data_IF_609093310349
#
_entry.id   IF_609093310349
#
_cell.length_a   1.000
_cell.length_b   1.000
_cell.length_c   1.000
_cell.angle_alpha   90.00
_cell.angle_beta   90.00
_cell.angle_gamma   90.00
#
_symmetry.space_group_name_H-M   'P 1'
#
loop_
_entity.id
_entity.type
_entity.pdbx_description
1 polymer ?
#
# COMPACT_ATOMS: atom_id res chain seq x y z
N UNK A 1 -12.40 7.36 20.27
CA UNK A 1 -13.80 7.38 19.66
C UNK A 1 -14.28 8.41 18.51
N UNK A 2 -13.44 9.77 18.05
CA UNK A 2 -13.84 11.02 17.59
C UNK A 2 -12.36 10.35 16.50
N UNK A 3 -12.95 11.50 15.25
CA UNK A 3 -12.12 12.37 14.36
C UNK A 3 -12.87 13.14 14.03
N UNK A 4 -11.99 13.90 12.70
CA UNK A 4 -12.43 15.06 12.47
C UNK A 4 -12.69 16.51 13.06
N UNK A 5 -14.11 16.99 13.15
CA UNK A 5 -14.30 18.18 13.48
C UNK A 5 -14.46 17.63 15.05
N UNK A 6 -15.36 16.94 15.82
CA UNK A 6 -15.61 16.03 16.72
C UNK A 6 -14.41 15.99 17.09
N UNK A 7 -13.51 14.99 16.86
CA UNK A 7 -11.71 15.58 17.90
C UNK A 7 -11.65 16.52 18.10
N UNK A 8 -11.54 17.25 17.21
CA UNK A 8 -10.65 19.07 17.41
C UNK A 8 -11.87 19.69 18.43
N UNK A 9 -13.40 19.59 18.66
CA UNK A 9 -14.02 20.25 19.89
C UNK A 9 -13.56 19.37 20.80
N UNK A 10 -13.62 18.16 20.98
CA UNK A 10 -13.41 17.37 22.25
C UNK A 10 -12.04 17.46 22.59
N UNK A 11 -10.97 17.82 21.56
CA UNK A 11 -9.87 17.99 21.98
C UNK A 11 -9.54 19.52 23.05
N UNK A 12 -9.96 19.97 22.52
CA UNK A 12 -10.19 22.08 22.42
C UNK A 12 -10.99 21.72 24.06
N UNK A 13 -12.13 21.24 24.34
CA UNK A 13 -12.83 21.15 25.55
C UNK A 13 -12.21 20.27 26.57
N UNK A 14 -11.40 19.37 26.05
CA UNK A 14 -10.00 18.72 27.05
C UNK A 14 -9.46 19.24 27.98
N UNK A 15 -8.83 19.88 26.83
CA UNK A 15 -7.55 20.98 27.30
C UNK A 15 -8.14 22.24 28.15
N UNK A 16 -8.92 23.11 28.03
CA UNK A 16 -9.57 23.99 28.61
C UNK A 16 -10.24 23.44 30.18
N UNK A 17 -10.74 22.18 30.14
CA UNK A 17 -11.24 21.22 31.38
C UNK A 17 -9.50 21.36 32.08
N UNK A 18 -8.48 20.80 31.49
CA UNK A 18 -7.02 20.99 32.28
C UNK A 18 -7.07 22.22 32.67
N UNK A 19 -6.68 23.40 31.83
CA UNK A 19 -6.96 24.23 32.29
C UNK A 19 -7.36 24.61 33.95
N UNK A 20 -8.87 24.75 33.61
CA UNK A 20 -9.72 24.86 34.30
C UNK A 20 -9.55 24.40 36.30
N UNK A 21 -8.36 23.19 36.18
CA UNK A 21 -8.43 22.64 37.17
C UNK A 21 -9.30 20.95 37.29
N UNK A 22 -10.20 20.90 36.47
CA UNK A 22 -11.25 19.78 36.08
C UNK A 22 -10.68 18.57 36.15
N UNK A 23 -9.00 18.24 35.23
CA UNK A 23 -8.88 17.33 35.23
C UNK A 23 -7.23 17.23 36.06
N UNK A 24 -7.39 16.23 36.70
CA UNK A 24 -5.93 16.13 37.45
C UNK A 24 -4.31 15.58 37.22
N UNK A 25 -4.60 14.70 36.27
CA UNK A 25 -3.51 13.96 35.42
C UNK A 25 -3.79 14.04 34.31
N UNK A 26 -2.81 15.85 33.62
CA UNK A 26 -2.53 15.74 32.70
C UNK A 26 -0.60 16.48 32.22
N UNK A 27 -0.81 16.21 30.91
CA UNK A 27 1.00 16.54 30.72
C UNK A 27 0.93 17.51 29.52
N UNK A 28 1.57 19.01 29.00
CA UNK A 28 1.57 19.62 28.35
C UNK A 28 3.03 19.44 27.83
N UNK A 29 2.83 18.96 25.79
CA UNK A 29 4.05 18.74 25.23
C UNK A 29 3.87 19.58 23.85
N UNK A 30 4.52 20.43 23.67
CA UNK A 30 4.82 21.13 21.89
C UNK A 30 4.37 20.01 21.49
N UNK A 31 3.96 19.78 20.71
CA UNK A 31 3.60 19.02 19.55
C UNK A 31 4.80 18.79 18.61
N UNK A 32 5.56 19.69 18.28
CA UNK A 32 6.96 20.17 17.82
C UNK A 32 8.11 18.98 18.25
N UNK A 33 7.88 19.01 19.62
CA UNK A 33 8.79 18.26 20.09
C UNK A 33 8.74 16.95 19.94
N UNK A 34 7.34 16.18 20.28
CA UNK A 34 7.10 15.16 20.25
C UNK A 34 6.90 14.19 18.69
N UNK A 35 6.50 15.35 17.61
CA UNK A 35 7.14 15.14 16.01
C UNK A 35 8.06 15.03 16.06
N UNK A 36 9.24 15.47 16.37
CA UNK A 36 10.64 15.86 16.31
C UNK A 36 11.26 14.32 17.10
N UNK A 37 10.90 13.54 17.57
CA UNK A 37 10.85 12.74 18.39
C UNK A 37 10.41 11.37 17.45
N UNK A 38 9.13 11.35 17.21
CA UNK A 38 9.02 10.29 15.90
C UNK A 38 9.52 10.32 15.13
N UNK A 39 9.81 11.66 14.47
CA UNK A 39 10.84 11.53 13.08
C UNK A 39 12.00 10.81 13.10
N UNK A 40 12.76 11.24 14.43
CA UNK A 40 14.12 10.47 14.69
C UNK A 40 14.04 8.95 15.34
N UNK A 41 12.87 8.48 16.05
CA UNK A 41 12.91 6.83 16.33
C UNK A 41 12.68 6.17 14.80
N UNK A 42 11.40 7.01 14.26
CA UNK A 42 11.27 6.59 12.66
C UNK A 42 12.92 6.28 11.77
N UNK A 43 13.31 7.41 11.89
CA UNK A 43 15.15 7.29 10.78
C UNK A 43 16.16 6.07 11.77
N UNK A 44 15.97 6.25 12.90
CA UNK A 44 16.68 5.23 13.76
C UNK A 44 16.00 3.88 13.67
N UNK A 45 14.98 3.19 13.22
CA UNK A 45 14.62 1.96 13.94
C UNK A 45 13.54 1.57 12.67
N UNK A 46 13.09 2.44 11.82
CA UNK A 46 11.76 2.03 10.77
C UNK A 46 10.85 2.56 11.23
N UNK A 47 10.32 2.52 12.71
CA UNK A 47 9.26 2.14 13.67
C UNK A 47 8.87 4.08 14.26
N UNK A 48 7.74 4.04 14.29
CA UNK A 48 6.43 3.71 14.11
C UNK A 48 5.51 3.87 12.67
N UNK A 49 4.83 2.98 11.95
CA UNK A 49 3.89 3.51 10.89
C UNK A 49 3.38 4.23 11.63
N UNK A 50 3.05 5.02 10.52
CA UNK A 50 2.47 6.51 10.62
C UNK A 50 0.58 5.86 9.96
N UNK A 51 -0.25 6.13 10.66
CA UNK A 51 -1.30 5.98 10.46
C UNK A 51 -2.35 7.47 10.64
N UNK A 52 -2.90 7.65 9.42
CA UNK A 52 -3.87 9.23 9.38
C UNK A 52 -5.14 8.99 9.68
N UNK A 53 -5.28 9.11 11.10
CA UNK A 53 -6.44 9.19 11.49
C UNK A 53 -8.10 9.44 10.63
N UNK A 54 -7.91 10.58 10.09
CA UNK A 54 -8.87 11.48 9.76
C UNK A 54 -9.22 11.13 7.95
N UNK A 55 -8.44 10.49 7.72
CA UNK A 55 -8.26 9.77 5.82
C UNK A 55 -8.66 8.13 6.51
N UNK A 56 -8.42 7.35 7.20
CA UNK A 56 -8.89 6.75 7.60
C UNK A 56 -10.10 6.75 7.66
N UNK A 57 -11.13 7.52 8.55
CA UNK A 57 -12.44 7.26 9.06
C UNK A 57 -13.46 8.53 8.35
N UNK A 58 -12.66 9.26 7.82
CA UNK A 58 -13.79 10.12 7.05
C UNK A 58 -13.98 9.42 5.28
N UNK A 59 -12.81 8.44 5.44
CA UNK A 59 -13.32 7.61 3.86
C UNK A 59 -13.57 6.53 4.50
N UNK A 60 -13.91 6.00 5.58
CA UNK A 60 -14.34 4.54 6.07
C UNK A 60 -15.87 4.22 5.62
N UNK A 61 -16.06 3.71 4.70
CA UNK A 61 -17.55 2.92 4.13
C UNK A 61 -18.34 2.47 5.74
N UNK A 62 -18.23 1.72 6.68
CA UNK A 62 -19.15 1.32 7.78
C UNK A 62 -18.46 2.58 9.02
N UNK A 63 -18.73 3.82 8.61
CA UNK A 63 -18.64 5.00 9.56
C UNK A 63 -19.65 4.78 10.67
N UNK A 64 -20.91 4.08 10.52
CA UNK A 64 -22.35 3.75 11.40
C UNK A 64 -21.91 2.79 12.33
N UNK A 65 -21.40 2.46 12.04
CA UNK A 65 -20.82 1.04 12.89
C UNK A 65 -19.59 1.41 13.45
N UNK A 66 -18.59 1.70 13.53
CA UNK A 66 -17.46 2.42 14.49
C UNK A 66 -16.43 2.78 14.00
N UNK A 67 -15.59 3.30 14.87
CA UNK A 67 -14.32 4.08 14.15
C UNK A 67 -13.09 3.41 14.13
N UNK A 68 -12.42 3.48 13.00
CA UNK A 68 -10.75 2.80 12.59
C UNK A 68 -10.00 3.10 13.54
N UNK A 69 -9.52 2.56 14.52
CA UNK A 69 -8.78 2.90 15.82
C UNK A 69 -7.22 2.64 15.67
N UNK A 70 -6.97 1.71 14.31
CA UNK A 70 -5.92 1.51 14.10
C UNK A 70 -5.80 0.48 13.12
N UNK A 71 -4.24 0.62 12.31
CA UNK A 71 -4.21 -0.68 11.00
C UNK A 71 -3.61 -2.11 11.25
N UNK A 72 -3.59 -3.29 10.19
CA UNK A 72 -3.50 -4.15 10.62
C UNK A 72 -1.20 -3.73 10.53
N UNK A 73 -0.87 -4.95 10.79
CA UNK A 73 0.74 -4.82 10.70
C UNK A 73 1.47 -3.97 9.34
N UNK A 74 0.80 -4.39 8.65
CA UNK A 74 1.21 -4.06 7.13
C UNK A 74 0.52 -3.05 6.72
N UNK A 75 -0.42 -1.87 7.57
CA UNK A 75 -1.06 -0.71 7.26
C UNK A 75 -1.84 -1.10 5.89
N UNK A 76 -2.65 -1.67 5.08
CA UNK A 76 -3.39 -1.95 3.97
C UNK A 76 -4.49 -1.72 4.45
N UNK A 77 -5.36 -2.16 5.90
CA UNK A 77 -6.63 -2.53 6.29
C UNK A 77 -6.48 -1.76 6.88
N UNK A 78 -7.95 -0.71 7.33
CA UNK A 78 -8.58 0.49 7.78
C UNK A 78 -9.94 0.12 8.32
N UNK A 79 -10.09 -1.28 9.07
CA UNK A 79 -11.58 -1.41 9.77
C UNK A 79 -11.37 -1.22 10.64
N UNK A 80 -12.78 -1.12 11.48
CA UNK A 80 -13.68 -0.61 12.79
C UNK A 80 -13.34 -1.80 13.91
N UNK A 81 -12.94 -1.74 15.03
CA UNK A 81 -13.16 -2.81 16.13
C UNK A 81 -14.12 -2.48 16.95
N UNK A 82 -15.05 -3.20 17.42
CA UNK A 82 -15.79 -2.81 18.83
C UNK A 82 -15.19 -4.03 19.81
N UNK A 83 -15.24 -3.64 21.75
CA UNK A 83 -14.97 -3.97 22.78
C UNK A 83 -16.15 -5.04 22.95
N UNK A 84 -16.05 -6.31 23.18
CA UNK A 84 -16.93 -7.27 23.75
C UNK A 84 -17.41 -6.79 25.06
N UNK A 85 -18.88 -6.76 25.25
CA UNK A 85 -19.56 -6.36 26.54
C UNK A 85 -19.53 -7.43 27.41
N UNK A 86 -19.39 -6.82 28.82
CA UNK A 86 -19.70 -7.96 30.14
C UNK A 86 -20.29 -7.29 31.37
N UNK A 87 -21.28 -7.89 31.67
CA UNK A 87 -22.48 -7.81 32.94
C UNK A 87 -21.78 -8.97 34.41
N UNK A 88 -20.99 -8.71 34.87
CA UNK A 88 -20.77 -9.47 36.58
C UNK A 88 -19.82 -10.77 35.85
N UNK A 89 -19.00 -9.96 34.96
CA UNK A 89 -17.96 -11.14 34.25
C UNK A 89 -18.77 -11.84 33.73
N UNK A 90 -19.78 -11.97 33.00
CA UNK A 90 -20.70 -12.71 31.83
C UNK A 90 -20.27 -11.56 30.41
N UNK A 91 -20.09 -12.95 29.41
CA UNK A 91 -20.07 -11.81 27.92
C UNK A 91 -21.21 -11.51 27.22
N UNK A 92 -21.97 -10.43 27.25
CA UNK A 92 -23.55 -10.26 27.33
C UNK A 92 -23.51 -9.89 25.60
N UNK A 93 -22.75 -9.22 25.21
CA UNK A 93 -22.18 -8.75 23.78
C UNK A 93 -20.68 -8.97 23.04
N UNK A 94 -20.63 -9.94 22.33
CA UNK A 94 -19.87 -9.97 20.77
C UNK A 94 -19.56 -9.06 20.05
N UNK A 95 -18.24 -8.31 20.63
CA UNK A 95 -17.84 -7.72 20.01
C UNK A 95 -16.78 -7.95 18.67
N UNK A 96 -16.11 -7.01 18.00
CA UNK A 96 -15.63 -7.14 16.57
C UNK A 96 -14.28 -6.72 16.96
N UNK A 97 -13.45 -8.01 16.24
CA UNK A 97 -12.20 -7.65 15.74
C UNK A 97 -12.34 -8.36 14.41
N UNK A 98 -11.26 -6.82 14.08
CA UNK A 98 -11.52 -7.04 12.06
C UNK A 98 -10.73 -7.83 11.69
N UNK A 99 -11.00 -8.74 10.49
CA UNK A 99 -10.72 -9.72 9.64
C UNK A 99 -10.72 -9.06 7.99
N UNK A 100 -9.71 -9.49 7.19
CA UNK A 100 -9.83 -8.67 5.98
C UNK A 100 -9.10 -10.37 5.41
N UNK A 101 -9.70 -11.10 4.69
CA UNK A 101 -9.41 -11.49 3.36
C UNK A 101 -8.69 -11.47 2.16
N UNK A 102 -7.40 -11.09 1.91
CA UNK A 102 -6.71 -10.64 0.80
C UNK A 102 -6.51 -11.18 -0.34
N UNK A 103 -6.13 -10.67 -1.00
CA UNK A 103 -5.27 -11.10 -2.98
C UNK A 103 -4.60 -10.41 -3.72
N UNK A 104 -3.92 -10.32 -4.54
CA UNK A 104 -3.88 -9.58 -5.35
C UNK A 104 -3.39 -9.73 -6.71
N UNK A 105 -4.08 -9.56 -7.82
CA UNK A 105 -3.50 -9.42 -8.81
C UNK A 105 -2.48 -9.24 -9.86
N UNK A 106 -1.55 -10.24 -10.64
CA UNK A 106 -0.52 -10.31 -11.15
C UNK A 106 -0.82 -9.43 -12.40
N UNK A 107 -0.89 -8.18 -12.29
CA UNK A 107 -1.34 -7.43 -13.54
C UNK A 107 -0.10 -7.46 -14.60
N UNK A 108 1.10 -8.00 -14.79
CA UNK A 108 1.90 -8.08 -15.74
C UNK A 108 1.38 -9.29 -16.76
N UNK A 109 0.65 -10.05 -16.28
CA UNK A 109 -0.32 -11.49 -16.95
C UNK A 109 -1.94 -10.81 -17.93
N UNK A 110 -2.06 -9.29 -17.34
CA UNK A 110 -2.89 -8.83 -17.95
C UNK A 110 -2.29 -7.68 -19.22
N UNK A 111 -0.37 -7.62 -19.35
CA UNK A 111 0.19 -6.58 -20.66
C UNK A 111 0.12 -7.98 -21.64
N UNK A 112 -0.57 -7.27 -22.96
CA UNK A 112 -0.66 -8.09 -24.16
C UNK A 112 0.35 -7.37 -24.94
N UNK A 113 1.10 -7.73 -26.45
CA UNK A 113 1.78 -7.02 -27.46
C UNK A 113 0.99 -7.12 -28.32
N UNK A 114 0.90 -5.40 -28.86
CA UNK A 114 0.26 -5.23 -30.44
C UNK A 114 1.32 -4.60 -31.20
N UNK A 115 1.65 -5.43 -32.53
CA UNK A 115 2.35 -4.81 -33.71
C UNK A 115 1.43 -4.03 -34.14
N UNK A 116 1.75 -2.75 -34.65
CA UNK A 116 0.45 -1.64 -35.51
C UNK A 116 2.07 -1.26 -36.53
N UNK A 117 1.58 -1.42 -37.82
CA UNK A 117 2.35 -0.58 -38.59
C UNK A 117 4.53 -1.05 -38.72
N UNK A 118 4.41 -2.23 -38.06
CA UNK A 118 5.61 -2.82 -37.99
C UNK A 118 6.40 -2.19 -36.47
N UNK A 119 5.75 -1.31 -36.09
CA UNK A 119 6.14 -1.36 -34.34
C UNK A 119 5.31 -2.27 -33.37
N UNK A 120 6.50 -2.85 -32.81
CA UNK A 120 4.96 -3.37 -31.33
C UNK A 120 5.32 -2.81 -30.37
N UNK A 121 4.31 -2.57 -29.23
CA UNK A 121 3.82 -1.77 -28.54
C UNK A 121 3.33 -2.57 -27.29
N UNK A 122 3.28 -2.44 -26.02
CA UNK A 122 2.43 -3.31 -25.25
C UNK A 122 1.16 -2.36 -24.44
N UNK A 123 0.41 -2.89 -23.89
CA UNK A 123 -0.62 -2.11 -23.69
C UNK A 123 -1.39 -3.35 -22.56
N UNK A 124 -2.20 -2.40 -21.66
CA UNK A 124 -3.08 -3.72 -20.96
C UNK A 124 -4.37 -4.26 -21.81
N UNK A 125 -4.58 -5.31 -21.34
CA UNK A 125 -5.87 -5.58 -21.92
C UNK A 125 -7.32 -5.76 -20.18
N UNK A 126 -8.00 -4.19 -20.52
CA UNK A 126 -8.84 -4.12 -19.90
C UNK A 126 -9.78 -5.04 -19.57
N UNK A 127 -10.54 -6.30 -20.59
CA UNK A 127 -11.12 -6.63 -20.78
C UNK A 127 -10.76 -8.13 -20.12
N UNK A 128 -9.63 -8.48 -19.85
CA UNK A 128 -8.59 -9.75 -19.75
C UNK A 128 -8.68 -8.88 -18.04
N UNK A 129 -8.54 -8.30 -17.71
CA UNK A 129 -8.32 -7.14 -16.60
C UNK A 129 -9.86 -7.32 -15.62
N UNK A 130 -10.83 -7.23 -16.25
CA UNK A 130 -12.09 -7.07 -15.88
C UNK A 130 -12.77 -8.31 -15.17
N UNK A 131 -12.24 -9.49 -16.35
CA UNK A 131 -12.68 -10.75 -15.90
C UNK A 131 -12.39 -11.63 -14.47
N UNK A 132 -11.05 -10.91 -14.71
CA UNK A 132 -9.90 -11.34 -13.12
C UNK A 132 -10.72 -10.71 -11.82
N UNK A 133 -10.79 -9.37 -12.37
CA UNK A 133 -10.94 -9.02 -10.64
C UNK A 133 -12.59 -9.44 -10.74
N UNK A 134 -13.85 -9.69 -11.82
CA UNK A 134 -14.81 -10.08 -11.12
C UNK A 134 -14.25 -11.48 -10.41
N UNK A 135 -13.44 -12.69 -11.08
CA UNK A 135 -13.45 -13.78 -10.36
C UNK A 135 -12.75 -13.41 -8.66
N UNK A 136 -11.83 -12.93 -8.36
CA UNK A 136 -11.18 -12.47 -7.24
C UNK A 136 -12.07 -12.07 -6.26
N UNK A 137 -13.14 -11.26 -6.66
CA UNK A 137 -14.23 -10.65 -5.17
C UNK A 137 -14.74 -11.72 -5.55
N UNK A 138 -15.43 -12.41 -6.37
CA UNK A 138 -16.14 -13.62 -5.89
C UNK A 138 -15.39 -14.52 -5.37
N UNK A 139 -14.41 -15.00 -5.33
CA UNK A 139 -12.79 -16.01 -4.56
C UNK A 139 -12.73 -15.22 -3.10
N UNK A 140 -12.76 -14.14 -2.92
CA UNK A 140 -12.12 -13.08 -1.57
C UNK A 140 -13.69 -13.69 -1.13
N UNK A 141 -15.15 -13.42 -1.20
CA UNK A 141 -16.32 -13.66 -0.96
C UNK A 141 -16.50 -14.87 -0.58
N UNK A 142 -16.09 -16.19 -1.14
CA UNK A 142 -16.37 -17.54 -0.96
C UNK A 142 -15.82 -18.01 0.17
N UNK A 143 -14.25 -17.24 0.13
CA UNK A 143 -13.09 -17.55 1.48
C UNK A 143 -14.06 -17.03 2.83
N UNK A 144 -14.86 -16.05 2.94
CA UNK A 144 -14.96 -15.62 4.03
C UNK A 144 -16.28 -16.51 4.83
N UNK A 145 -17.17 -17.45 3.81
CA UNK A 145 -17.73 -18.53 4.35
C UNK A 145 -17.09 -19.60 4.72
N UNK A 146 -15.91 -19.70 4.07
CA UNK A 146 -15.08 -21.34 4.16
C UNK A 146 -14.16 -21.28 5.35
N UNK A 147 -13.56 -20.50 5.60
CA UNK A 147 -12.30 -19.81 6.30
C UNK A 147 -12.82 -20.51 8.01
N UNK A 148 -11.98 -20.67 8.68
CA UNK A 148 -12.05 -20.59 10.23
C UNK A 148 -11.65 -19.46 10.77
N UNK A 149 -12.38 -19.25 11.83
CA UNK A 149 -11.77 -18.23 12.75
C UNK A 149 -11.76 -18.71 14.37
N UNK A 150 -10.49 -18.23 14.36
CA UNK A 150 -10.01 -17.87 15.93
C UNK A 150 -10.71 -17.87 17.20
N UNK A 151 -11.69 -16.92 16.65
CA UNK A 151 -12.58 -16.32 18.19
C UNK A 151 -13.33 -15.83 17.29
N UNK A 152 -14.70 -15.65 18.36
CA UNK A 152 -16.60 -15.40 18.07
C UNK A 152 -16.54 -13.77 18.07
N UNK A 153 -15.61 -13.26 18.26
CA UNK A 153 -15.18 -11.92 17.50
C UNK A 153 -14.72 -11.68 16.28
N UNK A 154 -13.62 -12.50 15.97
CA UNK A 154 -13.35 -12.08 14.63
C UNK A 154 -14.72 -12.62 13.77
N UNK A 155 -15.10 -14.02 13.94
CA UNK A 155 -16.39 -14.60 13.25
C UNK A 155 -17.37 -13.51 12.57
N UNK A 156 -18.12 -12.84 14.56
CA UNK A 156 -18.93 -11.93 14.61
C UNK A 156 -18.63 -10.79 13.27
N UNK A 157 -17.05 -10.08 13.08
CA UNK A 157 -16.91 -8.77 12.16
C UNK A 157 -17.07 -9.27 10.77
N UNK A 158 -16.23 -10.68 10.58
CA UNK A 158 -15.88 -10.54 9.33
C UNK A 158 -17.44 -11.13 8.88
N UNK A 159 -17.92 -12.15 9.55
CA UNK A 159 -19.40 -12.61 8.24
C UNK A 159 -20.03 -11.64 8.62
N UNK A 160 -20.50 -10.92 9.63
CA UNK A 160 -21.58 -9.12 9.67
C UNK A 160 -21.10 -8.40 8.63
N UNK A 161 -20.14 -7.89 7.96
CA UNK A 161 -19.48 -6.85 7.47
C UNK A 161 -18.80 -7.61 6.45
N UNK A 162 -18.39 -8.85 5.95
CA UNK A 162 -17.89 -9.42 4.67
C UNK A 162 -16.80 -8.34 3.73
N UNK A 163 -15.82 -8.08 4.83
CA UNK A 163 -14.40 -7.23 3.93
C UNK A 163 -13.38 -7.83 3.51
N UNK A 164 -13.27 -7.53 2.63
CA UNK A 164 -12.05 -8.32 1.44
C UNK A 164 -11.11 -6.78 0.77
N UNK A 165 -9.94 -7.72 0.70
CA UNK A 165 -8.65 -6.27 0.42
C UNK A 165 -8.34 -7.10 -1.12
N UNK A 166 -9.09 -6.51 -1.94
CA UNK A 166 -8.50 -7.07 -3.55
C UNK A 166 -7.31 -6.16 -3.85
N UNK A 167 -5.83 -6.68 -4.11
CA UNK A 167 -4.89 -5.63 -4.38
C UNK A 167 -4.37 -6.00 -6.03
N UNK A 168 -3.08 -5.18 -6.08
CA UNK A 168 -2.38 -5.83 -7.22
C UNK A 168 -1.10 -5.76 -6.82
N UNK A 169 -0.34 -6.34 -7.88
CA UNK A 169 1.02 -6.42 -7.80
C UNK A 169 1.73 -6.55 -8.94
N UNK A 170 3.21 -6.06 -8.98
CA UNK A 170 3.93 -6.19 -10.81
C UNK A 170 3.62 -4.94 -11.30
N UNK A 171 3.66 -4.05 -10.62
CA UNK A 171 2.67 -2.35 -11.67
C UNK A 171 4.15 -2.07 -11.84
N UNK A 172 5.72 -2.21 -11.41
CA UNK A 172 6.59 -1.76 -11.77
C UNK A 172 7.01 -2.85 -13.17
N UNK A 173 6.76 -3.93 -13.24
CA UNK A 173 7.32 -4.56 -14.23
C UNK A 173 6.12 -3.93 -15.48
N UNK A 174 5.01 -3.95 -15.29
CA UNK A 174 3.97 -3.55 -16.33
C UNK A 174 4.38 -2.09 -16.62
N UNK A 175 5.04 -1.37 -15.82
CA UNK A 175 5.86 0.34 -16.16
C UNK A 175 6.85 0.21 -17.08
N UNK A 176 7.83 -0.86 -17.04
CA UNK A 176 8.91 -1.30 -17.63
C UNK A 176 8.56 -1.95 -18.71
N UNK A 177 7.53 -2.14 -18.91
CA UNK A 177 6.65 -3.14 -20.09
C UNK A 177 6.35 -1.84 -21.01
N UNK A 178 5.59 -0.88 -20.58
CA UNK A 178 5.00 0.09 -21.36
C UNK A 178 6.22 1.58 -21.32
N UNK A 179 7.50 1.11 -20.81
CA UNK A 179 8.59 2.29 -21.19
C UNK A 179 8.32 3.54 -20.30
N UNK A 180 7.98 3.54 -18.95
CA UNK A 180 7.02 4.33 -18.14
C UNK A 180 7.83 4.57 -16.90
N UNK A 181 8.70 5.45 -16.68
CA UNK A 181 9.50 5.37 -15.38
C UNK A 181 8.42 6.05 -14.03
N UNK A 182 8.41 4.94 -13.29
CA UNK A 182 8.20 4.58 -12.20
C UNK A 182 7.94 6.38 -11.44
N UNK A 183 8.18 7.25 -11.39
CA UNK A 183 8.67 8.37 -10.50
C UNK A 183 8.05 9.65 -11.76
N UNK A 184 7.38 9.35 -12.62
CA UNK A 184 7.10 10.15 -13.58
C UNK A 184 5.53 10.48 -13.84
N UNK A 185 5.38 12.18 -14.26
CA UNK A 185 4.28 12.33 -14.43
C UNK A 185 3.19 11.71 -15.30
N UNK A 186 3.33 10.76 -16.09
CA UNK A 186 3.04 9.75 -17.05
C UNK A 186 2.84 8.68 -16.03
N UNK A 187 3.46 8.31 -15.02
CA UNK A 187 3.44 7.01 -14.33
C UNK A 187 2.14 7.71 -12.89
N UNK A 188 2.38 8.74 -12.72
CA UNK A 188 0.89 9.47 -11.82
C UNK A 188 -0.58 9.42 -12.96
N UNK A 189 -0.14 9.57 -13.87
CA UNK A 189 -1.35 9.35 -14.75
C UNK A 189 -1.82 8.32 -15.33
N UNK A 190 -1.00 6.82 -15.61
CA UNK A 190 -1.25 5.77 -16.01
C UNK A 190 -1.73 5.34 -14.42
N UNK A 191 -1.02 5.41 -13.60
CA UNK A 191 -1.81 4.73 -12.19
C UNK A 191 -3.19 5.75 -11.88
N UNK A 192 -3.53 6.69 -11.90
CA UNK A 192 -4.68 7.30 -11.93
C UNK A 192 -5.92 6.85 -12.67
N UNK A 193 -5.82 6.44 -14.04
CA UNK A 193 -6.34 5.66 -15.21
C UNK A 193 -6.58 4.39 -14.62
N UNK A 194 -5.80 3.67 -14.26
CA UNK A 194 -5.55 2.03 -14.07
C UNK A 194 -6.58 2.06 -12.60
N UNK A 195 -6.20 2.40 -11.54
CA UNK A 195 -7.21 2.45 -10.02
C UNK A 195 -8.53 2.77 -10.31
N UNK A 196 -8.84 4.01 -11.04
CA UNK A 196 -9.70 4.00 -11.52
C UNK A 196 -10.94 3.15 -12.06
N UNK A 197 -10.53 2.39 -12.89
CA UNK A 197 -11.22 1.24 -13.88
C UNK A 197 -11.21 0.09 -12.35
N UNK A 198 -10.05 -0.35 -12.22
CA UNK A 198 -9.68 -0.99 -10.87
C UNK A 198 -10.65 -0.96 -9.93
N UNK A 199 -11.12 0.21 -9.03
CA UNK A 199 -11.96 0.69 -8.22
C UNK A 199 -13.45 0.11 -8.84
N UNK A 200 -13.79 0.65 -10.18
CA UNK A 200 -15.42 0.34 -10.76
C UNK A 200 -15.70 -0.39 -10.67
N UNK A 201 -14.51 -1.77 -11.35
CA UNK A 201 -15.24 -2.80 -11.59
C UNK A 201 -15.22 -3.75 -10.23
N UNK A 202 -14.34 -3.31 -9.39
CA UNK A 202 -14.18 -4.22 -7.88
C UNK A 202 -15.29 -4.19 -7.37
N UNK A 203 -15.79 -2.39 -7.28
CA UNK A 203 -17.24 -2.37 -6.68
C UNK A 203 -18.43 -3.31 -7.26
N UNK A 204 -18.53 -2.93 -8.68
CA UNK A 204 -19.51 -3.46 -9.79
C UNK A 204 -19.70 -4.71 -9.38
N UNK A 205 -18.67 -5.38 -9.33
CA UNK A 205 -17.84 -7.33 -9.28
C UNK A 205 -19.04 -7.83 -7.39
N UNK A 206 -18.52 -6.44 -6.51
CA UNK A 206 -19.32 -6.72 -5.40
C UNK A 206 -20.84 -6.71 -5.30
N UNK A 207 -21.22 -5.46 -5.53
CA UNK A 207 -22.40 -5.60 -6.21
C UNK A 207 -23.56 -6.71 -7.04
N UNK A 208 -22.71 -6.88 -7.88
CA UNK A 208 -23.05 -8.26 -8.55
C UNK A 208 -23.45 -9.47 -7.57
N UNK A 209 -22.33 -9.82 -6.68
CA UNK A 209 -22.62 -10.59 -5.73
C UNK A 209 -23.85 -10.50 -4.64
N UNK A 210 -23.81 -9.33 -4.51
CA UNK A 210 -25.33 -8.40 -3.51
C UNK A 210 -26.20 -9.09 -4.48
N UNK A 211 -26.57 -9.19 -5.48
CA UNK A 211 -27.68 -9.11 -6.18
C UNK A 211 -28.02 -10.76 -6.00
N UNK A 212 -26.89 -11.52 -6.40
CA UNK A 212 -27.10 -12.94 -6.44
C UNK A 212 -27.14 -13.70 -4.57
N UNK A 213 -26.83 -13.08 -3.67
CA UNK A 213 -26.65 -13.57 -2.36
C UNK A 213 -27.19 -12.77 -1.36
N UNK A 214 -27.43 -11.30 -1.53
CA UNK A 214 -27.93 -10.28 -0.98
C UNK A 214 -26.91 -9.53 -0.49
N UNK A 215 -27.01 -8.40 -0.08
CA UNK A 215 -26.07 -7.19 0.41
C UNK A 215 -25.26 -7.82 2.13
N UNK A 216 -24.17 -7.25 2.63
CA UNK A 216 -23.89 -7.73 3.81
C UNK A 216 -24.49 -7.36 5.11
N UNK A 217 -24.87 -7.65 5.78
CA UNK A 217 -25.49 -7.42 7.03
C UNK A 217 -25.56 -5.56 7.63
N UNK A 218 -24.47 -5.18 7.73
CA UNK A 218 -24.53 -3.79 7.75
C UNK A 218 -24.57 -2.47 7.15
N UNK A 219 -24.65 -3.16 5.47
CA UNK A 219 -25.10 -2.21 4.36
C UNK A 219 -25.85 -0.84 4.47
N UNK A 220 -27.09 -0.95 5.51
CA UNK A 220 -27.79 0.43 5.63
C UNK A 220 -27.00 1.58 6.41
N UNK A 221 -26.87 2.56 5.97
CA UNK A 221 -26.27 3.83 6.83
C UNK A 221 -24.58 3.47 6.78
N UNK A 222 -24.47 2.93 5.29
CA UNK A 222 -22.93 2.84 5.19
C UNK A 222 -22.78 4.10 4.08
N UNK A 223 -21.93 4.14 3.37
CA UNK A 223 -21.32 5.19 2.67
C UNK A 223 -21.52 4.88 1.17
N UNK A 224 -21.98 3.52 0.89
CA UNK A 224 -22.18 2.69 0.20
C UNK A 224 -24.05 2.82 -0.21
N UNK A 225 -24.64 2.81 1.08
CA UNK A 225 -26.26 3.10 0.74
C UNK A 225 -26.22 4.44 0.70
N UNK A 226 -25.41 5.59 0.81
CA UNK A 226 -25.79 6.70 0.47
C UNK A 226 -25.00 7.27 -0.74
N UNK A 227 -24.73 6.30 -1.09
CA UNK A 227 -24.41 6.56 -2.63
C UNK A 227 -22.87 7.27 -3.02
N UNK A 228 -22.20 7.23 -1.59
CA UNK A 228 -20.57 7.83 -1.05
C UNK A 228 -19.84 6.65 -1.78
N UNK A 229 -19.14 6.88 -3.04
CA UNK A 229 -18.51 6.12 -3.36
C UNK A 229 -16.33 6.63 -3.06
N UNK A 230 -15.36 5.52 -2.93
CA UNK A 230 -14.19 6.36 -2.57
C UNK A 230 -13.57 7.41 -3.71
N UNK A 231 -13.83 8.02 -4.86
CA UNK A 231 -13.66 9.30 -5.10
C UNK A 231 -14.41 10.53 -4.49
N UNK A 232 -16.06 10.10 -4.09
CA UNK A 232 -16.95 11.46 -3.64
C UNK A 232 -16.13 11.28 -1.87
N UNK A 233 -15.98 10.16 -1.67
CA UNK A 233 -14.96 10.04 0.15
C UNK A 233 -13.60 10.92 0.38
N UNK A 234 -12.95 10.85 -1.00
CA UNK A 234 -11.82 11.55 -1.15
C UNK A 234 -12.14 13.13 -1.36
N UNK A 235 -13.25 13.27 -2.18
CA UNK A 235 -13.13 15.00 -2.47
C UNK A 235 -13.72 15.91 -0.70
N UNK A 236 -14.38 14.58 -0.52
CA UNK A 236 -15.30 15.00 0.95
C UNK A 236 -13.96 15.28 1.74
N UNK A 237 -13.29 14.62 2.01
CA UNK A 237 -11.64 14.43 2.55
C UNK A 237 -11.02 15.96 2.35
N UNK A 238 -10.77 16.19 0.79
CA UNK A 238 -9.92 17.02 0.82
C UNK A 238 -10.50 18.42 1.07
N UNK A 239 -11.90 18.11 0.77
CA UNK A 239 -12.92 19.73 1.53
C UNK A 239 -12.37 19.53 2.59
N UNK A 240 -12.54 18.32 3.87
CA UNK A 240 -12.31 18.96 4.95
C UNK A 240 -11.04 19.54 5.29
N UNK A 241 -10.00 19.29 4.85
CA UNK A 241 -8.53 19.82 4.76
C UNK A 241 -8.24 21.26 4.05
N UNK A 242 -9.08 21.76 3.16
CA UNK A 242 -8.96 23.15 2.56
C UNK A 242 -8.26 23.23 1.63
N UNK A 243 -7.93 21.60 0.59
CA UNK A 243 -7.06 21.63 -0.37
C UNK A 243 -7.85 20.85 -1.65
N UNK A 244 -7.32 21.09 -2.75
CA UNK A 244 -7.89 20.29 -3.77
C UNK A 244 -7.75 19.17 -3.95
N UNK A 245 -8.60 18.46 -4.83
CA UNK A 245 -8.51 16.95 -5.18
C UNK A 245 -7.60 16.95 -6.14
N UNK A 246 -6.40 15.63 -6.16
CA UNK A 246 -5.51 15.74 -7.30
C UNK A 246 -6.19 15.38 -8.63
N UNK A 247 -6.39 15.43 -9.53
CA UNK A 247 -6.85 15.82 -10.49
C UNK A 247 -7.54 16.56 -10.73
N UNK A 248 -9.25 16.31 -11.39
CA UNK A 248 -10.29 16.70 -11.40
C UNK A 248 -11.43 16.75 -10.55
N UNK A 249 -11.11 15.42 -9.82
CA UNK A 249 -11.73 14.53 -8.51
C UNK A 249 -12.68 14.21 -9.73
N UNK A 250 -13.37 14.32 -11.05
CA UNK A 250 -14.09 13.97 -11.95
C UNK A 250 -13.92 11.86 -12.01
N UNK A 251 -14.78 11.33 -12.36
CA UNK A 251 -14.76 9.86 -12.91
C UNK A 251 -15.52 9.75 -14.51
N UNK A 252 -14.55 8.96 -15.42
CA UNK A 252 -15.07 8.42 -16.54
C UNK A 252 -16.67 8.23 -16.16
N UNK A 253 -17.34 9.34 -17.10
CA UNK A 253 -18.99 9.07 -16.52
C UNK A 253 -19.73 7.90 -16.67
N UNK A 254 -19.53 7.01 -17.86
CA UNK A 254 -20.65 6.29 -18.38
C UNK A 254 -20.14 4.54 -17.60
N UNK A 255 -19.15 4.64 -17.27
CA UNK A 255 -18.87 2.86 -16.49
C UNK A 255 -19.22 2.95 -14.98
N UNK A 256 -19.19 4.60 -14.85
CA UNK A 256 -19.10 4.95 -13.51
C UNK A 256 -21.02 4.76 -12.82
N UNK A 257 -21.62 5.78 -13.63
CA UNK A 257 -23.29 5.53 -13.91
C UNK A 257 -23.78 4.14 -13.39
N UNK A 258 -23.11 2.93 -14.41
CA UNK A 258 -23.33 1.60 -14.47
C UNK A 258 -23.24 1.59 -12.86
N UNK A 259 -22.28 1.09 -12.32
CA UNK A 259 -21.78 0.50 -11.58
C UNK A 259 -22.38 1.40 -10.11
N UNK A 260 -22.78 2.61 -10.15
CA UNK A 260 -23.73 3.42 -9.46
C UNK A 260 -25.03 3.03 -9.24
N UNK A 261 -25.70 3.01 -10.54
CA UNK A 261 -26.83 2.35 -10.65
C UNK A 261 -27.33 1.09 -10.20
N UNK A 262 -26.27 0.10 -10.16
CA UNK A 262 -26.10 -1.32 -9.89
C UNK A 262 -26.06 -1.36 -8.05
N UNK A 263 -25.24 -0.18 -7.70
CA UNK A 263 -25.25 -0.41 -6.28
C UNK A 263 -26.44 0.37 -6.17
N UNK A 264 -26.89 1.39 -6.21
CA UNK A 264 -28.26 1.60 -5.61
C UNK A 264 -29.83 0.47 -5.30
N UNK A 265 -29.55 -0.09 -6.55
CA UNK A 265 -30.55 -1.46 -6.79
C UNK A 265 -30.32 -2.20 -6.10
N UNK A 266 -29.35 -2.82 -6.13
CA UNK A 266 -28.48 -4.08 -5.25
C UNK A 266 -27.98 -4.37 -4.21
N UNK A 267 -27.28 -3.18 -3.50
CA UNK A 267 -26.49 -2.81 -2.60
C UNK A 267 -24.78 -3.16 -2.87
N UNK A 268 -24.44 -4.01 -1.96
CA UNK A 268 -22.71 -4.05 -1.89
C UNK A 268 -22.98 -5.79 -1.16
N UNK A 269 -22.28 -6.60 -1.62
CA UNK A 269 -21.91 -8.03 -0.54
C UNK A 269 -21.02 -7.76 0.30
N UNK A 270 -20.11 -6.62 0.41
CA UNK A 270 -18.47 -6.47 0.91
C UNK A 270 -18.87 -5.27 0.93
N UNK A 271 -18.57 -5.34 2.69
CA UNK A 271 -18.38 -3.35 3.00
C UNK A 271 -16.91 -2.91 2.93
N UNK A 272 -16.15 -3.60 2.34
CA UNK A 272 -14.93 -3.09 1.80
C UNK A 272 -14.25 -3.92 0.67
N UNK A 273 -13.70 -3.38 -0.71
CA UNK A 273 -13.31 -4.53 -1.48
C UNK A 273 -11.50 -4.31 -1.82
N UNK A 274 -11.67 -3.25 -1.38
CA UNK A 274 -9.95 -3.59 -2.32
C UNK A 274 -9.17 -2.89 -0.94
N UNK A 275 -7.83 -3.17 -0.95
CA UNK A 275 -6.74 -2.70 -0.11
C UNK A 275 -5.34 -3.29 -0.72
N UNK A 276 -4.15 -2.76 -0.84
CA UNK A 276 -3.19 -2.56 -1.32
C UNK A 276 -1.87 -3.20 -0.16
N UNK A 277 -1.85 -4.98 -0.45
CA UNK A 277 -1.02 -5.14 0.61
C UNK A 277 0.05 -5.36 0.05
N UNK A 278 1.05 -5.70 0.76
CA UNK A 278 3.00 -5.52 0.21
C UNK A 278 3.36 -6.73 -0.63
N UNK A 279 2.48 -7.86 -0.84
CA UNK A 279 2.70 -9.42 -1.58
C UNK A 279 3.97 -9.45 -1.63
N UNK A 280 5.07 -9.18 -0.47
CA UNK A 280 6.40 -9.53 -0.83
C UNK A 280 6.97 -11.03 -1.04
N UNK A 281 6.18 -12.02 -0.52
CA UNK A 281 6.42 -13.38 -0.82
C UNK A 281 6.06 -13.65 -1.79
N UNK A 282 4.53 -13.29 -2.11
CA UNK A 282 3.96 -14.16 -3.46
C UNK A 282 4.48 -13.46 -4.53
N UNK A 283 4.80 -12.30 -4.99
CA UNK A 283 5.77 -11.57 -5.77
C UNK A 283 6.96 -11.99 -6.30
N UNK A 284 7.80 -12.64 -5.26
CA UNK A 284 8.73 -13.39 -5.68
C UNK A 284 8.03 -14.94 -5.87
N UNK A 285 7.07 -15.80 -5.75
CA UNK A 285 6.41 -16.58 -6.16
C UNK A 285 6.36 -16.43 -7.68
N UNK A 286 5.58 -15.88 -8.37
CA UNK A 286 5.28 -15.40 -9.19
C UNK A 286 6.49 -14.56 -10.13
N UNK A 287 7.34 -14.45 -9.57
CA UNK A 287 8.77 -13.71 -10.55
C UNK A 287 8.16 -12.50 -10.93
N UNK A 288 7.45 -11.82 -10.14
CA UNK A 288 7.04 -10.21 -10.50
C UNK A 288 7.81 -9.17 -9.37
N UNK A 289 7.88 -7.69 -9.53
CA UNK A 289 7.92 -6.94 -8.55
C UNK A 289 6.81 -6.55 -7.52
N UNK A 290 7.30 -6.81 -6.32
CA UNK A 290 5.99 -6.78 -5.62
C UNK A 290 4.99 -5.16 -5.57
N UNK A 291 3.76 -5.74 -5.25
CA UNK A 291 3.04 -4.29 -4.98
C UNK A 291 3.29 -3.57 -5.96
N UNK A 292 2.65 -2.50 -5.62
CA UNK A 292 3.28 -0.91 -6.05
C UNK A 292 4.42 -0.74 -6.15
N UNK A 293 5.42 -1.17 -5.53
CA UNK A 293 6.78 -1.01 -5.31
C UNK A 293 7.76 -0.80 -6.40
N UNK A 294 8.84 0.45 -5.94
CA UNK A 294 9.46 0.56 -7.49
C UNK A 294 10.71 -0.46 -7.15
N UNK A 295 11.34 -1.07 -8.00
CA UNK A 295 12.25 -2.11 -7.99
C UNK A 295 13.66 -1.41 -7.21
N UNK A 296 13.66 -2.82 -5.91
CA UNK A 296 15.44 -2.31 -5.26
C UNK A 296 16.13 -1.94 -5.57
N UNK A 297 16.60 -2.76 -6.72
CA UNK A 297 17.85 -3.06 -7.78
C UNK A 297 17.88 -3.63 -8.59
N UNK A 298 18.60 -3.65 -9.69
CA UNK A 298 18.26 -4.59 -11.01
C UNK A 298 18.92 -5.77 -10.51
N UNK A 299 19.58 -6.19 -9.30
CA UNK A 299 20.47 -7.27 -8.74
C UNK A 299 20.55 -7.13 -7.39
N UNK A 300 19.99 -8.07 -6.62
CA UNK A 300 20.14 -8.34 -4.89
C UNK A 300 19.90 -9.65 -5.09
N UNK A 301 21.14 -10.20 -3.86
CA UNK A 301 20.87 -11.01 -2.81
C UNK A 301 19.60 -10.83 -1.52
N UNK A 302 18.75 -12.18 -2.32
CA UNK A 302 17.81 -12.65 -1.18
C UNK A 302 17.84 -13.94 -0.49
N UNK A 303 18.55 -13.26 0.87
CA UNK A 303 18.71 -14.59 2.09
C UNK A 303 17.49 -15.03 2.69
N UNK A 304 17.28 -16.16 2.45
CA UNK A 304 16.58 -17.36 3.82
C UNK A 304 17.08 -18.40 4.14
N UNK A 305 16.07 -19.29 5.08
CA UNK A 305 16.92 -20.08 5.44
C UNK A 305 17.31 -21.18 4.94
N UNK A 306 17.03 -20.77 3.30
CA UNK A 306 17.26 -22.03 2.03
C UNK A 306 18.31 -21.45 1.58
N UNK A 307 18.73 -20.71 1.80
CA UNK A 307 19.77 -19.91 1.00
C UNK A 307 20.26 -18.78 0.55
N UNK A 308 21.08 -18.24 -0.27
CA UNK A 308 21.23 -16.95 -0.72
C UNK A 308 20.93 -17.03 -2.44
N UNK A 309 19.77 -16.55 -2.69
CA UNK A 309 19.14 -16.26 -3.90
C UNK A 309 19.85 -15.20 -4.71
N UNK A 310 20.05 -15.10 -5.81
CA UNK A 310 20.35 -13.73 -6.40
C UNK A 310 19.49 -13.86 -7.39
N UNK A 311 18.76 -12.25 -7.25
CA UNK A 311 17.23 -11.70 -7.91
C UNK A 311 17.55 -11.14 -8.84
N UNK A 312 17.49 -11.05 -10.53
CA UNK A 312 17.33 -10.33 -11.43
C UNK A 312 16.53 -9.34 -11.92
N UNK A 313 16.62 -8.29 -12.49
CA UNK A 313 15.42 -7.93 -13.09
C UNK A 313 15.45 -8.26 -14.47
N UNK A 314 14.55 -9.13 -14.95
CA UNK A 314 14.65 -9.63 -16.57
C UNK A 314 14.33 -8.43 -17.38
N UNK A 315 13.75 -6.93 -17.04
CA UNK A 315 13.46 -6.01 -18.01
C UNK A 315 14.55 -5.28 -18.28
N UNK A 316 15.40 -5.23 -17.44
CA UNK A 316 17.13 -4.72 -17.27
C UNK A 316 18.03 -5.64 -18.26
N UNK A 317 18.10 -6.73 -18.13
CA UNK A 317 18.44 -7.62 -19.11
C UNK A 317 17.55 -7.78 -20.15
N UNK A 318 16.72 -7.89 -20.52
CA UNK A 318 16.40 -7.88 -21.71
C UNK A 318 16.55 -6.50 -22.73
N UNK A 319 16.34 -5.41 -21.67
CA UNK A 319 16.47 -3.84 -22.54
C UNK A 319 18.19 -4.23 -22.97
N UNK A 320 19.41 -4.56 -21.98
CA UNK A 320 20.69 -4.52 -21.91
C UNK A 320 21.02 -5.32 -23.43
N UNK A 321 20.48 -6.78 -23.58
CA UNK A 321 20.57 -7.54 -24.62
C UNK A 321 19.89 -6.91 -26.37
N UNK A 322 18.66 -6.18 -26.04
CA UNK A 322 18.34 -5.31 -27.33
C UNK A 322 19.55 -4.60 -27.97
N UNK A 323 20.22 -3.61 -26.81
CA UNK A 323 20.72 -3.07 -27.37
C UNK A 323 22.53 -3.49 -27.20
N UNK A 324 22.69 -4.86 -27.25
CA UNK A 324 23.89 -5.60 -27.74
C UNK A 324 24.46 -5.41 -26.77
N UNK A 325 24.22 -5.11 -25.39
CA UNK A 325 25.62 -4.64 -24.27
C UNK A 325 25.43 -5.49 -23.22
N UNK A 326 24.86 -6.55 -23.52
CA UNK A 326 24.90 -8.25 -22.46
C UNK A 326 25.53 -8.88 -23.12
N UNK A 327 26.88 -8.83 -21.61
CA UNK A 327 27.65 -9.68 -21.85
C UNK A 327 28.23 -10.44 -19.92
N UNK A 328 29.11 -11.42 -20.23
CA UNK A 328 29.49 -11.88 -18.22
C UNK A 328 30.24 -10.94 -18.10
N UNK A 329 31.16 -10.13 -18.78
CA UNK A 329 31.63 -9.07 -18.37
C UNK A 329 30.67 -7.77 -17.59
N UNK A 330 29.63 -7.55 -18.46
CA UNK A 330 28.46 -6.61 -17.71
C UNK A 330 28.17 -6.89 -16.68
N UNK A 331 27.67 -8.34 -16.44
CA UNK A 331 26.87 -9.11 -15.60
C UNK A 331 27.85 -9.27 -14.09
N UNK A 332 29.16 -8.89 -14.39
CA UNK A 332 30.07 -9.01 -12.99
C UNK A 332 30.19 -7.61 -12.98
N UNK A 333 30.05 -6.51 -13.49
CA UNK A 333 30.61 -5.43 -12.99
C UNK A 333 28.94 -4.68 -12.55
N UNK A 334 28.08 -5.18 -13.18
CA UNK A 334 26.64 -4.92 -12.25
C UNK A 334 26.50 -5.80 -10.90
N UNK A 335 26.91 -6.92 -11.08
CA UNK A 335 27.30 -7.50 -9.32
C UNK A 335 28.21 -6.96 -8.56
N UNK A 336 29.40 -6.24 -8.77
CA UNK A 336 30.58 -5.54 -8.42
C UNK A 336 29.89 -4.19 -7.66
N UNK A 337 28.61 -3.82 -8.05
CA UNK A 337 27.99 -2.65 -7.76
C UNK A 337 26.75 -2.86 -6.92
N UNK A 338 25.81 -4.56 -6.89
CA UNK A 338 25.42 -4.34 -6.27
C UNK A 338 24.10 -3.98 -6.89
N UNK A 339 23.97 -3.87 -8.19
CA UNK A 339 23.10 -3.37 -8.91
C UNK A 339 22.34 -1.94 -9.23
N UNK A 340 23.25 -1.05 -8.60
CA UNK A 340 23.49 0.14 -8.83
C UNK A 340 23.85 1.07 -9.74
N UNK A 341 23.15 1.17 -11.15
CA UNK A 341 23.56 1.53 -12.31
C UNK A 341 24.36 2.80 -12.13
N UNK A 342 24.03 3.60 -11.00
CA UNK A 342 24.79 5.12 -11.13
C UNK A 342 26.35 4.72 -10.80
N UNK A 343 26.58 4.02 -10.26
CA UNK A 343 27.83 3.34 -9.94
C UNK A 343 29.04 3.24 -11.21
N UNK A 344 28.22 2.72 -12.10
CA UNK A 344 28.91 2.20 -13.31
C UNK A 344 29.28 3.40 -14.32
N UNK A 345 30.83 3.90 -14.64
CA UNK A 345 31.01 4.17 -15.43
C UNK A 345 31.29 3.62 -16.99
N UNK A 346 30.41 4.23 -18.14
CA UNK A 346 30.82 3.69 -18.81
C UNK A 346 29.78 3.33 -19.81
N UNK A 347 29.81 2.40 -20.73
CA UNK A 347 28.81 2.07 -22.03
C UNK A 347 27.34 1.40 -21.60
N UNK A 348 26.65 2.09 -20.44
CA UNK A 348 25.47 1.67 -20.39
C UNK A 348 24.62 2.87 -20.60
N UNK A 349 23.73 2.82 -21.68
CA UNK A 349 23.46 4.09 -21.77
C UNK A 349 22.28 4.74 -20.53
N UNK A 350 21.97 6.35 -20.86
CA UNK A 350 21.52 7.07 -19.85
C UNK A 350 20.07 6.72 -19.77
N UNK A 351 19.37 6.26 -20.96
CA UNK A 351 18.10 5.94 -20.64
C UNK A 351 17.67 4.63 -19.77
N UNK A 352 18.88 3.98 -19.89
CA UNK A 352 18.47 2.53 -19.21
C UNK A 352 19.09 2.70 -18.06
N UNK A 353 20.19 3.65 -17.32
CA UNK A 353 20.52 4.30 -16.06
C UNK A 353 19.07 4.81 -15.33
N UNK A 354 18.47 6.06 -15.81
CA UNK A 354 16.97 6.71 -15.18
C UNK A 354 16.00 5.49 -15.51
N UNK A 355 15.88 4.26 -16.31
CA UNK A 355 14.77 3.61 -16.21
C UNK A 355 14.80 2.48 -14.91
N UNK A 356 16.09 2.13 -14.74
CA UNK A 356 16.57 1.25 -13.69
C UNK A 356 17.41 1.60 -12.08
N UNK A 357 17.13 2.68 -12.40
CA UNK A 357 17.55 3.31 -10.50
C UNK A 357 17.07 2.69 -9.57
N UNK A 358 17.61 2.91 -8.51
CA UNK A 358 17.25 1.64 -7.39
C UNK A 358 16.09 2.29 -6.77
N UNK A 359 15.78 2.09 -5.72
CA UNK A 359 14.36 2.67 -5.18
C UNK A 359 14.66 3.89 -4.32
N UNK A 360 16.32 4.04 -3.93
CA UNK A 360 16.67 5.03 -3.07
C UNK A 360 16.93 5.88 -4.05
N UNK A 361 16.80 5.80 -5.28
CA UNK A 361 17.51 7.13 -6.32
C UNK A 361 16.51 7.98 -7.20
N UNK A 362 15.23 7.29 -6.78
CA UNK A 362 13.77 7.80 -7.08
C UNK A 362 13.24 9.16 -6.79
N UNK A 363 12.54 9.55 -7.24
CA UNK A 363 12.19 11.15 -6.50
C UNK A 363 10.91 10.57 -5.77
N UNK A 364 10.89 10.56 -4.58
CA UNK A 364 9.62 10.05 -3.20
C UNK A 364 8.49 10.82 -3.43
N UNK A 365 8.97 12.04 -3.89
CA UNK A 365 7.54 12.92 -3.76
C UNK A 365 6.63 12.54 -5.35
N UNK A 366 7.31 12.28 -5.98
CA UNK A 366 6.88 11.85 -6.85
C UNK A 366 5.90 10.42 -6.70
N UNK A 367 7.00 9.41 -5.93
CA UNK A 367 6.00 8.03 -5.61
C UNK A 367 4.96 8.20 -4.73
N UNK A 368 4.40 9.40 -3.82
CA UNK A 368 3.95 10.00 -2.98
C UNK A 368 2.41 10.49 -4.22
N UNK A 369 2.90 11.32 -5.10
CA UNK A 369 1.56 11.44 -6.04
C UNK A 369 1.27 10.41 -6.55
N UNK A 370 1.99 9.07 -7.19
CA UNK A 370 1.28 8.09 -7.92
C UNK A 370 0.31 7.31 -6.52
N UNK A 371 0.93 7.12 -5.51
CA UNK A 371 0.28 6.50 -4.33
C UNK A 371 -1.09 7.06 -3.85
N UNK A 372 -0.93 8.50 -3.82
CA UNK A 372 -2.40 9.61 -3.65
C UNK A 372 -3.23 9.04 -5.23
N UNK A 373 -2.88 8.89 -6.16
CA UNK A 373 -3.28 8.70 -7.56
C UNK A 373 -4.32 7.33 -7.43
N UNK A 374 -3.67 6.49 -6.31
CA UNK A 374 -4.01 5.21 -6.46
C UNK A 374 -5.06 5.50 -5.63
N UNK A 375 -4.69 6.17 -4.02
CA UNK A 375 -5.32 5.57 -2.63
C UNK A 375 -6.81 6.64 -2.88
N UNK A 376 -7.12 7.67 -3.83
CA UNK A 376 -8.42 8.27 -3.70
C UNK A 376 -9.19 7.35 -4.68
N UNK A 377 -8.92 6.30 -5.26
CA UNK A 377 -9.99 5.12 -5.69
C UNK A 377 -10.23 4.08 -4.61
N UNK A 378 -9.25 4.31 -4.29
CA UNK A 378 -9.54 2.91 -2.83
C UNK A 378 -10.32 3.33 -1.93
N UNK A 379 -10.97 2.24 -1.05
CA UNK A 379 -11.80 1.86 0.18
C UNK A 379 -11.38 1.50 1.66
N UNK A 380 -9.89 0.72 0.67
CA UNK A 380 -9.11 1.04 2.19
C UNK A 380 -7.72 1.30 2.15
N UNK A 381 -6.83 1.07 2.66
CA UNK A 381 -5.22 1.83 2.13
C UNK A 381 -4.39 1.33 1.79
N UNK A 382 -2.90 1.68 1.23
CA UNK A 382 -1.74 1.10 0.92
C UNK A 382 -0.80 0.84 1.58
N UNK A 383 -0.09 -0.33 1.87
CA UNK A 383 0.91 -0.50 2.51
C UNK A 383 2.01 0.33 1.21
N UNK A 384 2.35 1.50 1.85
CA UNK A 384 3.39 2.14 0.90
C UNK A 384 5.07 2.55 1.72
N UNK A 385 5.55 1.71 1.64
CA UNK A 385 7.20 2.14 1.32
C UNK A 385 7.93 3.40 1.26
N UNK A 386 8.18 3.93 2.76
CA UNK A 386 9.04 5.15 2.03
C UNK A 386 10.70 4.83 2.08
N UNK A 387 11.06 5.43 0.82
CA UNK A 387 12.72 5.37 0.52
C UNK A 387 13.53 6.37 0.76
N UNK A 388 14.41 6.36 1.77
CA UNK A 388 14.98 7.40 2.20
C UNK A 388 16.89 7.69 2.35
N UNK A 389 17.15 8.41 1.37
CA UNK A 389 18.68 8.50 1.11
C UNK A 389 19.22 10.11 1.75
N UNK A 390 18.42 10.25 2.71
CA UNK A 390 19.33 11.98 3.36
C UNK A 390 18.94 11.59 4.77
N UNK A 391 20.11 12.18 5.67
CA UNK A 391 20.21 12.19 7.07
C UNK A 391 19.52 14.01 7.68
N UNK A 392 18.82 14.34 6.68
CA UNK A 392 17.59 15.97 6.88
C UNK A 392 16.20 15.22 7.43
N UNK A 393 16.63 15.31 8.47
CA UNK A 393 15.05 15.65 9.30
C UNK A 393 13.82 16.08 8.99
N UNK A 394 14.43 17.50 7.89
CA UNK A 394 13.67 18.15 7.58
C UNK A 394 12.63 17.95 6.17
N UNK A 395 13.83 16.85 5.29
CA UNK A 395 13.45 15.97 4.00
C UNK A 395 12.25 14.94 4.69
N UNK A 396 12.67 14.23 6.05
CA UNK A 396 11.44 13.65 6.14
C UNK A 396 10.34 14.35 6.86
N UNK A 397 10.15 14.95 7.18
CA UNK A 397 9.38 16.03 7.55
C UNK A 397 8.20 16.32 6.99
N UNK A 398 9.08 16.91 5.73
CA UNK A 398 8.38 17.20 4.54
C UNK A 398 7.65 16.04 3.49
N UNK A 399 7.92 14.78 3.71
CA UNK A 399 7.94 13.22 3.07
C UNK A 399 6.39 12.97 4.07
N UNK A 400 6.30 13.04 5.13
CA UNK A 400 5.21 12.92 6.15
C UNK A 400 3.91 13.53 5.64
N UNK A 401 4.78 15.13 5.96
CA UNK A 401 3.74 16.28 5.59
C UNK A 401 2.99 15.92 4.25
N UNK A 402 3.72 15.82 3.01
CA UNK A 402 2.92 15.42 1.66
C UNK A 402 2.51 14.32 2.14
N UNK A 403 3.18 12.89 2.25
CA UNK A 403 1.49 11.74 2.47
C UNK A 403 0.16 12.11 3.07
N UNK A 404 0.60 13.15 4.43
CA UNK A 404 -1.19 13.23 4.79
C UNK A 404 -1.80 14.86 4.15
N UNK A 405 -0.85 15.38 3.45
CA UNK A 405 -1.25 16.38 2.74
C UNK A 405 -1.93 15.80 1.62
N UNK A 406 -1.57 14.99 0.49
CA UNK A 406 -2.39 14.06 -0.62
C UNK A 406 -3.22 13.00 -0.19
N UNK A 407 -3.58 13.20 1.02
CA UNK A 407 -5.08 12.59 1.53
C UNK A 407 -4.83 10.86 1.96
N UNK A 408 -3.49 10.21 1.27
CA UNK A 408 -2.69 8.85 1.98
C UNK A 408 -3.61 8.65 3.43
N UNK A 409 -3.87 7.21 3.88
CA UNK A 409 -4.60 6.71 5.03
C UNK A 409 -3.68 6.02 6.32
N UNK A 410 -2.41 5.93 5.47
CA UNK A 410 -1.13 4.53 6.07
C UNK A 410 0.11 5.22 5.19
N UNK A 411 1.15 5.34 5.67
CA UNK A 411 2.51 4.70 5.59
C UNK A 411 3.01 3.40 6.38
N UNK A 412 3.83 2.69 5.53
CA UNK A 412 4.19 1.10 5.96
C UNK A 412 5.98 1.48 6.49
N UNK A 413 6.97 0.81 5.97
CA UNK A 413 8.31 0.95 6.33
C UNK A 413 8.97 2.76 5.80
N UNK A 414 9.63 3.02 6.92
CA UNK A 414 10.99 4.24 6.44
C UNK A 414 12.08 3.22 6.21
N UNK A 415 12.16 3.19 4.72
CA UNK A 415 13.54 2.42 4.44
C UNK A 415 14.38 3.25 4.06
N UNK A 416 15.81 3.34 5.36
CA UNK A 416 16.46 4.22 4.70
C UNK A 416 18.28 3.31 3.99
N UNK A 417 19.14 4.29 3.25
CA UNK A 417 20.20 3.13 2.16
C UNK A 417 21.50 3.29 3.80
N UNK A 418 21.90 2.42 4.08
CA UNK A 418 22.78 2.61 4.89
C UNK A 418 23.91 3.30 4.62
N UNK A 419 24.61 3.88 5.86
CA UNK A 419 25.28 4.81 5.92
C UNK A 419 26.58 4.50 4.96
N UNK A 420 27.11 3.30 5.44
CA UNK A 420 28.13 2.64 5.20
C UNK A 420 28.39 1.64 3.77
N UNK A 421 29.04 2.03 2.58
CA UNK A 421 29.25 1.27 1.99
C UNK A 421 30.65 0.22 2.75
N UNK A 422 30.36 -0.98 2.88
CA UNK A 422 31.99 -2.13 3.13
C UNK A 422 32.75 -1.48 2.37
N UNK A 423 33.81 -0.78 2.64
CA UNK A 423 34.87 -0.53 1.92
C UNK A 423 35.27 -2.45 1.76
N UNK A 424 35.04 -2.50 0.27
CA UNK A 424 35.58 -3.97 -0.50
C UNK A 424 37.55 -3.85 -0.57
N UNK A 425 37.86 -4.49 0.87
CA UNK A 425 39.33 -4.61 0.87
C UNK A 425 39.33 -5.30 -0.48
N UNK A 426 40.55 -5.15 -1.20
CA UNK A 426 41.22 -5.61 -2.29
C UNK A 426 42.29 -6.31 -1.11
N UNK A 427 41.95 -7.60 -0.61
CA UNK A 427 43.13 -8.53 -0.39
C UNK A 427 41.71 -10.04 -0.53
N UNK A 428 42.64 -10.97 -1.12
CA UNK A 428 42.69 -12.34 -1.12
C UNK A 428 42.55 -12.85 0.44
N UNK A 429 41.37 -14.16 0.21
CA UNK A 429 41.84 -14.80 1.52
C UNK A 429 41.78 -14.56 2.78
N UNK A 430 40.53 -14.53 3.46
CA UNK A 430 40.55 -15.39 4.66
C UNK A 430 38.78 -15.53 5.36
N UNK A 431 38.18 -16.64 5.47
CA UNK A 431 37.37 -16.83 6.35
C UNK A 431 37.32 -16.31 7.78
N UNK A 432 36.11 -15.98 7.44
CA UNK A 432 35.33 -15.36 8.92
C UNK A 432 33.74 -15.14 8.74
N UNK A 433 33.13 -16.01 8.97
CA UNK A 433 31.59 -16.39 9.40
C UNK A 433 31.33 -15.35 10.15
N UNK A 434 30.17 -14.19 9.70
CA UNK A 434 29.95 -13.53 10.16
C UNK A 434 28.09 -13.50 10.03
N UNK A 435 27.37 -14.58 10.51
CA UNK A 435 26.27 -14.74 9.82
C UNK A 435 25.15 -14.14 10.97
N UNK A 436 24.79 -12.75 10.42
CA UNK A 436 23.45 -11.74 10.71
C UNK A 436 22.14 -12.58 10.20
N UNK A 437 21.78 -13.90 10.82
CA UNK A 437 20.58 -14.59 10.65
C UNK A 437 19.28 -13.69 10.81
N UNK A 438 18.83 -13.38 9.81
CA UNK A 438 17.58 -12.72 9.84
C UNK A 438 16.20 -14.00 10.05
N UNK A 439 15.47 -13.69 11.04
CA UNK A 439 14.38 -14.49 11.67
C UNK A 439 14.69 -15.55 12.38
N UNK A 440 14.90 -14.84 13.70
CA UNK A 440 15.19 -15.59 15.46
C UNK A 440 14.68 -14.63 15.96
N UNK A 441 14.01 -15.51 17.32
CA UNK A 441 13.61 -14.85 18.24
C UNK A 441 14.61 -13.53 19.02
N UNK A 442 15.93 -14.06 18.77
CA UNK A 442 17.17 -13.00 19.02
C UNK A 442 17.19 -12.08 18.29
N UNK A 443 16.59 -12.19 16.80
CA UNK A 443 16.71 -10.59 15.86
C UNK A 443 15.57 -9.78 15.92
N UNK A 444 14.44 -10.38 16.46
CA UNK A 444 13.25 -9.50 17.01
C UNK A 444 13.75 -8.70 18.28
N UNK A 445 14.53 -9.67 19.41
CA UNK A 445 14.99 -9.25 20.70
C UNK A 445 15.85 -7.74 20.21
N UNK A 446 16.72 -8.13 18.96
CA UNK A 446 17.56 -6.80 19.09
C UNK A 446 17.15 -6.07 17.97
N UNK A 447 15.95 -5.81 17.39
CA UNK A 447 15.52 -4.56 16.29
C UNK A 447 15.48 -5.42 15.08
N UNK A 448 15.91 -6.70 14.34
CA UNK A 448 16.02 -7.04 13.50
C UNK A 448 14.72 -7.14 12.41
N UNK A 449 14.37 -6.79 11.46
CA UNK A 449 12.95 -7.27 10.56
C UNK A 449 13.15 -8.59 10.34
N UNK A 450 11.83 -8.97 10.54
CA UNK A 450 11.11 -10.25 10.04
C UNK A 450 10.31 -10.28 8.90
N UNK A 451 11.00 -10.34 7.64
CA UNK A 451 10.35 -10.40 6.16
C UNK A 451 9.55 -11.21 6.22
N UNK A 452 9.43 -12.62 6.81
CA UNK A 452 8.57 -13.64 6.60
C UNK A 452 7.52 -13.64 7.70
N UNK A 453 6.52 -12.87 8.16
CA UNK A 453 5.14 -12.57 8.66
C UNK A 453 4.30 -11.43 8.06
N UNK A 454 4.90 -12.21 6.59
CA UNK A 454 3.63 -11.75 5.61
C UNK A 454 3.09 -12.99 4.77
#
# INVERSE_FOLDING_TARGET
DSFGKDFDNRYQAMCQSAEDGNVKNFRKTPAKELWKKMLKVLFETSHPWCTFKDPCNIRYTNQHEGVVHSSNLCTEITLHTKASKYKSGEKTEIGETAVCNLGSINLLNHVEEKSTHGKSGYFINYDKLKSTIHTAVRMLDNVIDINFYPTKEAANSNLKNRPIGLGMMAIHDVLHKLNINIDSDESIKFNDELFEFYSCQSIYASSILAKERGFYETYEGSLWSQNIFPIDSYNNLMSYKGQAPLGNGETKKDEWEISRQHVSEFGMRNSNVMAIAPTATIGYINGVEQSIEPNFSVLFVYENKSGNFFITNQHFIDDMKNEGLWSPEVAKLVKDVDGDLSLLDGDIPQWIKEKYKTAFDRNMFKLIECNAARQKWLDQAISFNLYNNSTSLKYLNDIYMECWKSGLKTTYYLRNRAASKVEKSTSEESNSSSSQTSCSIEAMKNGGECESCQ
#
